data_IF_619030314791
#
_entry.id   IF_619030314791
#
_cell.length_a   1.000
_cell.length_b   1.000
_cell.length_c   1.000
_cell.angle_alpha   90.00
_cell.angle_beta   90.00
_cell.angle_gamma   90.00
#
_symmetry.space_group_name_H-M   'P 1'
#
loop_
_entity.id
_entity.type
_entity.pdbx_description
1 polymer ?
#
# COMPACT_ATOMS: atom_id res chain seq x y z
N UNK A 1 20.13 5.77 6.03
CA UNK A 1 19.32 5.85 6.64
C UNK A 1 18.46 4.38 7.27
N UNK A 2 18.09 4.42 8.71
CA UNK A 2 17.68 3.98 9.52
C UNK A 2 15.96 3.16 9.00
N UNK A 3 15.82 1.77 9.24
CA UNK A 3 14.59 1.40 9.33
C UNK A 3 14.21 0.45 10.62
N UNK A 4 13.22 0.60 11.46
CA UNK A 4 12.99 0.29 12.27
C UNK A 4 11.56 -0.84 11.97
N UNK A 5 12.18 -2.03 12.08
CA UNK A 5 11.46 -3.59 11.44
C UNK A 5 11.34 -3.83 10.64
N UNK A 6 11.12 -4.80 9.84
CA UNK A 6 11.20 -5.76 9.10
C UNK A 6 9.62 -6.41 8.30
N UNK A 7 8.70 -5.77 8.92
CA UNK A 7 7.04 -6.41 8.37
C UNK A 7 6.87 -5.86 6.48
N UNK A 8 6.20 -5.55 6.43
CA UNK A 8 5.78 -5.20 4.75
C UNK A 8 5.62 -3.81 4.41
N UNK A 9 5.72 -3.05 5.83
CA UNK A 9 5.69 -1.42 5.80
C UNK A 9 7.26 -0.94 5.36
N UNK A 10 7.90 -1.51 6.45
CA UNK A 10 9.53 -1.69 6.48
C UNK A 10 10.21 -2.12 5.10
N UNK A 11 10.04 -2.84 5.25
CA UNK A 11 10.83 -3.69 3.56
C UNK A 11 10.69 -3.13 2.35
N UNK A 12 9.04 -2.26 2.09
CA UNK A 12 8.33 -1.47 1.25
C UNK A 12 9.21 -0.22 0.94
N UNK A 13 9.62 0.67 2.61
CA UNK A 13 10.33 1.65 2.51
C UNK A 13 12.02 1.37 1.85
N UNK A 14 12.11 0.39 2.25
CA UNK A 14 13.60 0.20 2.11
C UNK A 14 13.44 -0.02 0.38
N UNK A 15 12.77 -0.88 -0.41
CA UNK A 15 12.76 -1.10 -1.64
C UNK A 15 12.72 0.17 -2.42
N UNK A 16 11.97 1.22 -1.86
CA UNK A 16 11.37 2.93 -2.36
C UNK A 16 12.34 3.65 -2.20
N UNK A 17 13.27 3.17 -1.37
CA UNK A 17 14.29 4.19 -0.64
C UNK A 17 15.80 3.67 -1.95
N UNK A 18 15.62 2.56 -1.98
CA UNK A 18 16.69 2.09 -2.83
C UNK A 18 16.48 1.85 -4.50
N UNK A 19 15.19 2.23 -4.80
CA UNK A 19 14.60 2.70 -5.95
C UNK A 19 14.94 4.32 -6.92
N UNK A 20 14.85 5.12 -5.52
CA UNK A 20 14.86 5.89 -5.65
C UNK A 20 16.57 6.29 -5.63
N UNK A 21 17.40 5.80 -5.74
CA UNK A 21 19.31 5.64 -5.54
C UNK A 21 19.24 5.85 -3.86
N UNK A 22 18.30 6.19 -3.14
CA UNK A 22 19.35 5.82 -1.63
C UNK A 22 19.44 4.80 -1.44
N UNK A 23 20.70 4.38 -1.27
CA UNK A 23 21.56 2.89 -1.44
C UNK A 23 22.12 2.48 0.67
N UNK A 24 22.46 3.64 1.12
CA UNK A 24 23.22 3.83 2.33
C UNK A 24 21.88 3.34 3.04
N UNK A 25 21.30 2.27 3.18
CA UNK A 25 20.34 2.09 4.08
C UNK A 25 20.58 0.77 5.07
N UNK A 26 19.95 0.80 6.43
CA UNK A 26 20.06 -0.16 7.52
C UNK A 26 18.61 -0.55 8.20
N UNK A 27 18.27 -1.58 7.97
CA UNK A 27 16.98 -2.73 8.73
C UNK A 27 17.51 -3.21 9.86
N UNK A 28 16.74 -2.35 11.20
CA UNK A 28 16.76 -2.87 12.77
C UNK A 28 15.91 -3.75 12.99
N UNK A 29 15.85 -5.14 13.00
CA UNK A 29 14.76 -5.93 13.34
C UNK A 29 15.11 -7.14 14.37
N UNK A 30 14.07 -7.28 15.06
CA UNK A 30 14.29 -9.25 15.53
C UNK A 30 14.56 -9.92 15.17
N UNK A 31 14.21 -10.43 13.76
CA UNK A 31 13.83 -11.22 13.05
C UNK A 31 12.99 -10.90 12.06
N UNK A 32 12.80 -11.55 10.24
CA UNK A 32 12.25 -11.56 9.10
C UNK A 32 10.94 -12.66 9.57
N UNK A 33 10.90 -13.20 10.75
CA UNK A 33 9.45 -13.90 11.13
C UNK A 33 8.92 -13.21 12.25
N UNK A 34 9.30 -12.20 12.78
CA UNK A 34 8.61 -11.74 13.98
C UNK A 34 7.94 -10.83 13.43
N UNK A 35 7.59 -10.52 12.66
CA UNK A 35 6.55 -9.52 12.34
C UNK A 35 5.09 -9.82 11.60
N UNK A 36 3.93 -9.61 12.13
CA UNK A 36 2.44 -9.53 11.95
C UNK A 36 2.28 -9.94 10.64
N UNK A 37 2.99 -9.08 9.84
CA UNK A 37 2.85 -9.28 8.50
C UNK A 37 3.16 -10.76 7.56
N UNK A 38 3.72 -11.48 7.99
CA UNK A 38 4.46 -12.88 7.48
C UNK A 38 3.18 -13.72 8.10
N UNK A 39 2.43 -13.57 9.16
CA UNK A 39 1.40 -14.32 9.17
C UNK A 39 -0.11 -14.19 8.98
N UNK A 40 -0.21 -13.46 8.22
CA UNK A 40 -1.33 -13.02 7.38
C UNK A 40 -1.78 -13.51 6.16
N UNK A 41 -2.55 -14.87 6.54
CA UNK A 41 -2.81 -15.74 5.69
C UNK A 41 -3.68 -15.25 4.89
N UNK A 42 -4.12 -14.22 4.38
CA UNK A 42 -5.21 -13.97 2.99
C UNK A 42 -5.04 -12.15 2.96
N UNK A 43 -4.51 -10.93 3.68
CA UNK A 43 -4.72 -9.52 3.04
C UNK A 43 -3.60 -9.13 2.86
N UNK A 44 -3.63 -8.95 1.77
CA UNK A 44 -3.61 -7.96 0.85
C UNK A 44 -5.27 -8.18 0.42
N UNK A 45 -6.15 -7.35 0.94
CA UNK A 45 -7.08 -7.11 -0.34
C UNK A 45 -6.51 -7.09 -1.77
N UNK A 46 -6.70 -8.19 -2.37
CA UNK A 46 -6.57 -8.59 -3.72
C UNK A 46 -7.12 -7.71 -4.60
N UNK A 47 -7.04 -6.65 -4.67
CA UNK A 47 -7.89 -5.66 -5.39
C UNK A 47 -7.99 -6.09 -6.97
N UNK A 48 -9.10 -6.66 -7.69
CA UNK A 48 -9.24 -6.55 -9.09
C UNK A 48 -9.15 -5.63 -9.47
N UNK A 49 -7.65 -5.00 -10.21
CA UNK A 49 -8.26 -3.97 -10.86
C UNK A 49 -9.64 -2.92 -11.09
N UNK A 50 -9.30 -2.33 -9.99
CA UNK A 50 -10.27 -1.07 -9.83
C UNK A 50 -10.66 -0.68 -11.50
N UNK A 51 -11.74 -0.56 -11.49
CA UNK A 51 -12.12 -0.06 -13.25
C UNK A 51 -11.96 1.27 -12.80
N UNK A 52 -10.93 2.02 -14.04
CA UNK A 52 -9.95 3.28 -14.02
C UNK A 52 -11.03 4.51 -13.98
N UNK A 53 -12.16 4.48 -14.44
CA UNK A 53 -12.92 5.45 -14.79
C UNK A 53 -14.19 5.51 -14.41
N UNK A 54 -15.26 6.02 -14.10
CA UNK A 54 -16.74 6.13 -13.82
C UNK A 54 -17.29 5.45 -12.46
N UNK A 55 -18.76 5.45 -12.67
CA UNK A 55 -19.70 5.20 -11.53
C UNK A 55 -19.71 3.57 -11.67
N UNK A 56 -19.01 2.76 -12.19
CA UNK A 56 -19.23 1.58 -11.93
C UNK A 56 -18.57 0.89 -10.75
N UNK A 57 -19.19 -0.33 -10.78
CA UNK A 57 -18.90 -1.14 -9.19
C UNK A 57 -17.66 -1.06 -8.66
N UNK A 58 -16.97 -0.97 -9.12
CA UNK A 58 -15.40 -0.79 -9.30
C UNK A 58 -14.45 0.17 -9.04
N UNK A 59 -15.37 1.19 -8.66
CA UNK A 59 -14.77 2.98 -8.19
C UNK A 59 -13.72 2.95 -7.17
N UNK A 60 -12.79 4.04 -7.26
CA UNK A 60 -12.39 4.22 -5.75
C UNK A 60 -13.45 4.16 -4.54
N UNK A 61 -14.13 5.44 -4.86
CA UNK A 61 -15.10 6.07 -3.86
C UNK A 61 -16.34 4.67 -3.50
N UNK A 62 -16.63 3.99 -3.91
CA UNK A 62 -17.16 2.62 -3.94
C UNK A 62 -16.60 1.72 -2.73
N UNK A 63 -15.10 1.71 -3.50
CA UNK A 63 -13.75 1.02 -2.22
C UNK A 63 -13.79 1.45 -1.07
N UNK A 64 -13.49 2.97 -1.40
CA UNK A 64 -13.52 3.58 -0.02
C UNK A 64 -14.58 3.58 0.59
N UNK A 65 -15.95 3.75 0.47
CA UNK A 65 -17.18 3.41 1.68
C UNK A 65 -16.98 2.01 1.89
N UNK A 66 -16.85 1.21 1.25
CA UNK A 66 -16.97 -0.05 1.63
C UNK A 66 -16.02 -0.17 2.78
N UNK A 67 -15.03 0.19 3.12
CA UNK A 67 -13.96 0.12 3.96
C UNK A 67 -14.74 0.68 4.99
N UNK A 68 -14.75 2.10 4.95
CA UNK A 68 -15.25 2.78 6.25
C UNK A 68 -16.50 2.51 6.58
N UNK A 69 -17.93 1.67 5.68
CA UNK A 69 -19.30 1.03 6.51
C UNK A 69 -18.43 0.17 7.92
N UNK A 70 -18.03 -0.85 7.18
CA UNK A 70 -18.30 -2.05 8.43
C UNK A 70 -17.13 -1.83 9.39
N UNK A 71 -16.52 -0.31 9.60
CA UNK A 71 -15.84 0.07 10.40
C UNK A 71 -14.72 -0.79 10.63
N UNK A 72 -13.52 -0.96 9.15
CA UNK A 72 -12.40 -1.84 9.05
C UNK A 72 -11.35 -0.33 8.50
N UNK A 73 -11.91 0.44 8.53
CA UNK A 73 -10.95 2.09 8.14
C UNK A 73 -11.51 2.69 8.44
N UNK A 74 -10.69 4.29 9.03
CA UNK A 74 -11.19 5.04 8.69
C UNK A 74 -11.71 5.77 7.10
N UNK A 75 -12.46 6.58 6.72
CA UNK A 75 -13.01 7.35 5.70
C UNK A 75 -11.43 7.79 4.69
N UNK A 76 -10.84 8.75 5.63
CA UNK A 76 -9.44 9.87 4.94
C UNK A 76 -8.22 8.90 4.62
N UNK A 77 -8.13 7.46 5.16
CA UNK A 77 -6.93 6.63 4.60
C UNK A 77 -7.07 5.72 3.26
N UNK A 78 -8.64 5.53 3.61
CA UNK A 78 -9.80 4.83 2.45
C UNK A 78 -9.47 5.34 1.45
N UNK A 79 -9.74 6.99 1.53
CA UNK A 79 -9.97 7.08 0.15
C UNK A 79 -8.94 6.94 -0.45
N UNK A 80 -7.45 7.36 0.29
CA UNK A 80 -5.96 7.78 -0.07
C UNK A 80 -5.87 6.38 -1.10
N UNK A 81 -5.98 5.41 -0.02
CA UNK A 81 -5.16 4.02 -0.21
C UNK A 81 -6.30 3.27 -1.83
N UNK A 82 -7.87 3.56 -2.08
CA UNK A 82 -8.28 3.47 -3.06
C UNK A 82 -8.25 4.09 -4.40
N UNK A 83 -7.46 5.70 -3.99
CA UNK A 83 -7.28 6.45 -5.14
C UNK A 83 -6.00 6.19 -5.53
N UNK A 84 -5.00 5.52 -4.96
CA UNK A 84 -3.22 4.98 -5.17
C UNK A 84 -3.65 3.96 -5.96
N UNK A 85 -4.40 2.57 -5.30
CA UNK A 85 -4.12 1.39 -5.69
C UNK A 85 -4.82 1.37 -7.59
N UNK A 86 -5.53 2.77 -8.06
CA UNK A 86 -6.16 3.15 -9.33
C UNK A 86 -4.29 3.65 -10.14
N UNK A 87 -3.59 4.41 -9.29
CA UNK A 87 -2.36 4.33 -10.45
C UNK A 87 -1.26 3.31 -10.45
N UNK A 88 -0.63 2.96 -11.89
CA UNK A 88 0.35 2.46 -11.87
C UNK A 88 1.47 3.01 -11.37
N UNK A 89 2.80 2.44 -10.98
CA UNK A 89 3.97 2.91 -10.41
C UNK A 89 4.65 3.69 -12.49
N UNK A 90 4.13 3.31 -13.16
CA UNK A 90 4.43 4.10 -14.66
C UNK A 90 3.74 5.07 -14.62
N UNK A 91 2.76 5.57 -14.50
CA UNK A 91 1.50 6.22 -14.11
C UNK A 91 2.26 8.06 -13.75
N UNK A 92 3.25 7.89 -12.78
CA UNK A 92 3.90 9.00 -11.79
C UNK A 92 4.67 9.58 -12.70
N UNK A 93 5.31 9.03 -13.69
CA UNK A 93 6.46 9.74 -14.16
C UNK A 93 5.66 10.28 -15.35
N UNK A 94 4.35 10.46 -15.94
CA UNK A 94 4.01 10.95 -16.66
C UNK A 94 2.82 12.25 -16.62
N UNK A 95 3.02 12.69 -15.24
CA UNK A 95 2.06 14.06 -15.46
C UNK A 95 2.93 14.78 -16.02
N UNK A 96 2.49 16.02 -16.74
CA UNK A 96 3.44 17.14 -17.02
C UNK A 96 3.72 18.34 -16.11
#
# INVERSE_FOLDING_TARGET
>A
TLIIGSGAAGLNAAVQLHSRGITDILIVTEGLNMGTSINTGSDKQTYYKSAMCGSDLDSPETMAANYFNPGGMHGDPALVETAWAGFRDGDIYRLP
#
